data_IF_273464057096
#
_entry.id   IF_273464057096
#
_cell.length_a   1.000
_cell.length_b   1.000
_cell.length_c   1.000
_cell.angle_alpha   90.00
_cell.angle_beta   90.00
_cell.angle_gamma   90.00
#
_symmetry.space_group_name_H-M   'P 1'
#
loop_
_entity.id
_entity.type
_entity.pdbx_description
1 polymer ?
#
# COMPACT_ATOMS: atom_id res chain seq x y z
N UNK A 1 19.49 36.93 16.38
CA UNK A 1 18.82 35.60 16.39
C UNK A 1 18.45 35.50 14.91
N UNK A 2 18.28 34.60 14.32
CA UNK A 2 17.74 33.46 13.24
C UNK A 2 16.96 32.77 13.74
N UNK A 3 15.26 32.61 13.65
CA UNK A 3 14.36 32.47 13.92
C UNK A 3 14.27 31.05 12.87
N UNK A 4 14.19 30.11 12.87
CA UNK A 4 14.19 29.08 11.78
C UNK A 4 12.55 28.59 11.70
N UNK A 5 11.34 29.56 11.24
CA UNK A 5 10.32 29.40 11.40
C UNK A 5 9.31 28.94 10.35
N UNK A 6 10.23 27.81 9.67
CA UNK A 6 10.10 27.21 8.27
C UNK A 6 10.36 26.38 7.93
N UNK A 7 9.70 25.19 8.25
CA UNK A 7 10.52 23.82 7.67
C UNK A 7 10.34 23.43 6.16
N UNK A 8 11.34 24.41 5.62
CA UNK A 8 11.06 24.40 4.09
C UNK A 8 11.80 23.69 3.40
N UNK A 9 12.76 22.76 4.33
CA UNK A 9 14.08 22.06 3.28
C UNK A 9 13.76 20.75 3.10
N UNK A 10 12.79 20.31 3.65
CA UNK A 10 12.48 19.06 3.53
C UNK A 10 10.64 18.84 3.19
N UNK A 11 10.65 19.17 2.66
CA UNK A 11 9.22 19.33 2.07
C UNK A 11 9.17 18.25 0.54
N UNK A 12 9.48 17.00 0.91
CA UNK A 12 9.32 16.03 -0.04
C UNK A 12 7.84 15.76 -0.81
N UNK A 13 7.92 16.22 -2.06
CA UNK A 13 6.39 16.21 -2.88
C UNK A 13 5.80 15.29 -2.41
N UNK A 14 5.34 14.43 -1.75
CA UNK A 14 4.87 13.57 -1.07
C UNK A 14 3.66 13.57 -0.30
N UNK A 15 2.47 13.94 -0.58
CA UNK A 15 1.01 14.37 -0.39
C UNK A 15 0.43 13.14 0.56
N UNK A 16 0.50 12.76 1.54
CA UNK A 16 0.00 11.40 2.37
C UNK A 16 -1.40 11.81 2.47
N UNK A 17 -1.39 13.23 2.81
CA UNK A 17 -2.59 13.74 3.55
C UNK A 17 -3.82 13.63 2.02
N UNK A 18 -3.07 13.64 0.58
CA UNK A 18 -4.27 13.22 -0.58
C UNK A 18 -4.43 12.00 -1.22
N UNK A 19 -3.36 10.76 -0.57
CA UNK A 19 -3.37 9.36 -0.80
C UNK A 19 -4.66 8.63 0.08
N UNK A 20 -4.16 9.17 1.76
CA UNK A 20 -4.94 8.05 2.36
C UNK A 20 -6.61 8.28 2.67
N UNK A 21 -6.93 9.69 2.42
CA UNK A 21 -8.63 9.86 2.09
C UNK A 21 -9.24 8.70 0.76
N UNK A 22 -7.95 8.69 -0.01
CA UNK A 22 -8.59 7.71 -1.46
C UNK A 22 -8.67 5.68 -1.01
N UNK A 23 -7.30 6.00 -0.09
CA UNK A 23 -7.57 4.86 0.35
C UNK A 23 -8.67 4.54 1.17
N UNK A 24 -9.39 5.33 2.35
CA UNK A 24 -10.04 5.11 3.54
C UNK A 24 -11.78 5.03 2.78
N UNK A 25 -11.94 5.44 1.43
CA UNK A 25 -13.27 5.69 0.57
C UNK A 25 -13.09 4.32 -0.48
N UNK A 26 -11.95 4.11 -0.75
CA UNK A 26 -11.96 2.53 -1.66
C UNK A 26 -12.01 0.88 -0.37
N UNK A 27 -11.42 0.94 0.32
CA UNK A 27 -11.23 0.56 1.55
C UNK A 27 -12.14 -0.17 2.83
N UNK A 28 -13.03 -0.93 2.61
CA UNK A 28 -13.77 -1.39 3.53
C UNK A 28 -13.32 -2.35 4.40
N UNK A 29 -12.14 -3.24 4.69
CA UNK A 29 -12.08 -4.24 5.27
C UNK A 29 -10.47 -4.03 5.51
N UNK A 30 -10.03 -4.76 6.41
CA UNK A 30 -8.71 -4.48 6.67
C UNK A 30 -7.24 -4.07 5.64
N UNK A 31 -6.46 -3.41 6.08
CA UNK A 31 -5.74 -3.05 4.47
C UNK A 31 -4.29 -3.16 4.99
N UNK A 32 -3.42 -3.64 4.03
CA UNK A 32 -2.01 -4.00 3.53
C UNK A 32 -1.35 -3.26 2.97
N UNK A 33 -0.14 -2.15 3.19
CA UNK A 33 0.19 -0.94 2.55
C UNK A 33 1.36 -1.86 2.19
N UNK A 34 1.87 -2.24 1.19
CA UNK A 34 3.34 -2.46 0.30
C UNK A 34 4.24 -1.86 -0.05
N UNK A 35 5.44 -1.61 0.68
CA UNK A 35 6.31 -0.87 -0.86
C UNK A 35 7.39 -1.60 -0.73
N UNK A 36 8.19 -1.32 -1.91
CA UNK A 36 9.45 -2.25 -2.05
C UNK A 36 10.91 -0.65 -0.96
N UNK A 37 11.47 -1.91 0.08
CA UNK A 37 12.44 -0.83 0.22
C UNK A 37 13.47 -1.20 0.28
N UNK A 38 14.71 -0.25 -0.07
CA UNK A 38 15.82 -0.27 -0.58
C UNK A 38 16.69 1.27 0.03
N UNK A 39 16.24 1.83 0.48
CA UNK A 39 16.54 3.33 0.77
C UNK A 39 15.97 4.07 2.15
N UNK A 40 16.16 4.54 2.93
CA UNK A 40 15.63 5.16 3.75
C UNK A 40 14.31 6.21 3.29
N UNK A 41 14.54 6.61 1.86
CA UNK A 41 13.31 7.40 1.08
C UNK A 41 11.80 6.81 1.40
N UNK A 42 12.25 5.40 1.44
CA UNK A 42 10.74 4.42 1.05
C UNK A 42 10.17 4.27 2.97
N UNK A 43 11.05 4.36 3.40
CA UNK A 43 10.66 4.42 5.16
C UNK A 43 9.86 5.59 5.15
N UNK A 44 10.26 6.97 5.09
CA UNK A 44 9.86 8.01 5.29
C UNK A 44 8.74 8.17 4.38
N UNK A 45 8.68 7.82 3.27
CA UNK A 45 7.04 8.13 2.80
C UNK A 45 6.06 6.94 3.49
N UNK A 46 6.51 5.33 3.78
CA UNK A 46 5.68 4.75 4.68
C UNK A 46 5.30 5.64 5.92
N UNK A 47 6.25 5.90 6.79
CA UNK A 47 5.85 6.92 8.23
C UNK A 47 4.89 8.02 7.43
N UNK A 48 5.24 8.76 6.64
CA UNK A 48 4.03 9.73 6.44
C UNK A 48 2.91 9.64 5.78
N UNK A 49 2.70 8.07 5.12
CA UNK A 49 1.03 7.78 5.19
C UNK A 49 0.31 7.02 6.80
N UNK A 50 1.71 6.26 6.95
CA UNK A 50 1.05 5.77 8.53
C UNK A 50 0.81 7.27 10.03
N UNK A 51 1.35 8.22 9.57
CA UNK A 51 0.61 9.25 10.26
C UNK A 51 0.09 10.29 10.04
N UNK A 52 -0.02 10.23 8.21
CA UNK A 52 -1.80 10.54 8.36
C UNK A 52 -2.66 9.43 8.62
N UNK A 53 -2.56 8.35 8.72
CA UNK A 53 -3.97 7.53 8.90
C UNK A 53 -4.17 7.51 10.69
N UNK A 54 -2.97 7.61 11.36
CA UNK A 54 -3.02 7.94 12.60
C UNK A 54 -3.95 8.92 13.20
N UNK A 55 -3.52 10.29 12.68
CA UNK A 55 -4.63 11.65 12.87
C UNK A 55 -5.83 11.26 12.43
N UNK A 56 -6.11 10.56 10.76
CA UNK A 56 -7.72 10.85 11.15
C UNK A 56 -8.30 9.13 12.29
N UNK A 57 -7.48 8.36 12.41
CA UNK A 57 -7.97 7.91 13.31
C UNK A 57 -8.45 8.19 14.76
N UNK A 58 -7.47 9.27 15.08
CA UNK A 58 -7.33 10.07 16.20
C UNK A 58 -9.09 10.94 16.34
N UNK A 59 -8.95 11.36 14.89
CA UNK A 59 -10.15 12.15 14.61
C UNK A 59 -11.66 11.22 14.07
N UNK A 60 -11.12 10.10 14.53
CA UNK A 60 -12.55 8.69 14.15
C UNK A 60 -12.91 9.08 12.67
N UNK A 61 -12.14 9.71 11.79
CA UNK A 61 -12.73 10.11 10.38
C UNK A 61 -12.50 8.65 9.81
N UNK A 62 -11.90 7.35 10.10
CA UNK A 62 -11.40 6.05 9.71
C UNK A 62 -11.23 5.20 10.34
N UNK A 63 -11.67 4.23 9.92
CA UNK A 63 -12.04 2.70 10.57
C UNK A 63 -10.91 1.68 10.55
N UNK A 64 -10.24 1.98 8.61
CA UNK A 64 -9.28 0.86 8.00
C UNK A 64 -8.39 1.03 9.50
N UNK A 65 -7.69 -0.31 9.76
CA UNK A 65 -6.34 -0.15 10.70
C UNK A 65 -5.10 -1.08 9.59
N UNK A 66 -4.18 0.26 9.05
CA UNK A 66 -3.48 -0.23 8.38
C UNK A 66 -2.47 -0.84 8.79
N UNK A 67 -2.05 -2.35 8.21
CA UNK A 67 -0.69 -2.51 8.52
C UNK A 67 0.05 -2.12 7.00
N UNK A 68 1.71 -2.32 7.65
CA UNK A 68 2.84 -2.10 6.74
C UNK A 68 3.93 -2.84 6.64
N UNK A 69 4.36 -3.01 4.85
CA UNK A 69 5.29 -3.97 4.81
C UNK A 69 5.79 -2.82 4.28
N UNK A 70 7.16 -3.17 4.69
CA UNK A 70 8.62 -2.10 3.69
C UNK A 70 9.44 -4.00 3.23
N UNK A 71 9.04 -4.10 2.07
CA UNK A 71 9.68 -5.67 1.01
C UNK A 71 10.99 -5.11 0.39
N UNK A 72 11.73 -5.61 1.60
CA UNK A 72 13.41 -5.43 1.27
C UNK A 72 13.61 -6.19 -0.16
N UNK A 73 14.23 -5.28 -1.01
CA UNK A 73 14.94 -5.54 -2.46
C UNK A 73 16.37 -4.77 -2.85
N UNK A 74 17.67 -5.38 -2.91
CA UNK A 74 18.88 -4.52 -3.70
C UNK A 74 18.75 -3.55 -4.83
N UNK A 75 17.59 -3.81 -5.90
CA UNK A 75 17.53 -3.04 -6.30
C UNK A 75 16.80 -1.82 -6.82
N UNK A 76 17.09 -0.79 -7.17
CA UNK A 76 15.86 -0.10 -7.07
C UNK A 76 14.37 -0.09 -7.86
N UNK A 77 14.52 -1.07 -9.04
CA UNK A 77 13.62 -1.65 -9.87
C UNK A 77 13.89 -3.25 -10.43
N UNK A 78 13.17 -4.20 -9.68
CA UNK A 78 12.97 -5.33 -10.01
C UNK A 78 12.37 -6.01 -11.01
N UNK A 79 12.47 -6.27 -12.44
CA UNK A 79 11.30 -6.98 -12.83
C UNK A 79 11.38 -8.78 -13.38
N UNK A 80 12.31 -9.14 -12.87
CA UNK A 80 12.12 -10.53 -12.97
C UNK A 80 11.26 -11.18 -11.70
N UNK A 81 10.63 -12.40 -12.32
CA UNK A 81 9.77 -12.96 -11.68
C UNK A 81 10.26 -13.76 -10.22
N UNK A 82 11.50 -13.57 -9.69
CA UNK A 82 11.97 -14.04 -8.31
C UNK A 82 12.35 -12.45 -7.63
N UNK A 83 12.16 -11.75 -7.87
CA UNK A 83 12.14 -10.50 -7.00
C UNK A 83 12.10 -10.86 -5.31
N UNK A 84 13.17 -10.50 -4.61
CA UNK A 84 12.66 -10.28 -3.20
C UNK A 84 11.77 -10.05 -2.45
N UNK A 85 11.35 -8.53 -2.74
CA UNK A 85 9.96 -8.13 -2.15
C UNK A 85 9.16 -8.44 -3.00
N UNK A 86 8.94 -9.14 -3.90
CA UNK A 86 7.64 -9.67 -4.67
C UNK A 86 7.41 -11.13 -3.89
N UNK A 87 7.85 -11.54 -3.25
CA UNK A 87 8.06 -12.90 -2.53
C UNK A 87 7.58 -12.67 -1.47
N UNK A 88 8.23 -11.71 -1.09
CA UNK A 88 8.09 -11.14 0.69
C UNK A 88 6.78 -11.10 0.68
N UNK A 89 6.17 -10.02 -0.24
CA UNK A 89 4.80 -9.48 -0.43
C UNK A 89 3.73 -10.81 -0.40
N UNK A 90 4.12 -11.73 -1.35
CA UNK A 90 3.02 -12.84 -1.57
C UNK A 90 3.27 -13.92 -0.30
N UNK A 91 4.15 -14.17 0.57
CA UNK A 91 4.69 -14.82 1.53
C UNK A 91 3.44 -14.41 2.52
N UNK A 92 3.74 -12.79 2.79
CA UNK A 92 3.11 -12.17 4.03
C UNK A 92 1.32 -12.14 3.54
N UNK A 93 1.19 -11.91 2.29
CA UNK A 93 -0.15 -11.91 1.84
C UNK A 93 -0.92 -13.51 2.16
N UNK A 94 -0.15 -14.15 2.26
CA UNK A 94 -1.01 -15.74 2.38
C UNK A 94 -0.74 -15.96 3.92
N UNK A 95 0.11 -15.49 4.69
CA UNK A 95 -0.06 -15.88 5.57
C UNK A 95 -0.98 -14.78 6.83
N UNK A 96 -1.49 -13.59 6.18
CA UNK A 96 -2.60 -12.91 6.80
C UNK A 96 -4.08 -13.06 6.86
N UNK A 97 -4.60 -12.85 7.70
CA UNK A 97 -6.31 -12.92 7.48
C UNK A 97 -6.83 -12.42 6.52
N UNK A 98 -7.18 -13.40 5.55
CA UNK A 98 -8.68 -12.76 4.57
C UNK A 98 -9.86 -12.19 5.05
N UNK A 99 -10.64 -11.65 4.70
CA UNK A 99 -10.75 -10.45 3.10
C UNK A 99 -9.81 -9.22 4.00
N UNK A 100 -8.72 -9.28 3.13
CA UNK A 100 -7.93 -7.91 2.94
C UNK A 100 -7.85 -7.00 1.88
N UNK A 101 -7.67 -5.76 1.87
CA UNK A 101 -7.55 -4.83 0.56
C UNK A 101 -5.35 -4.86 0.94
N UNK A 102 -5.09 -5.45 -0.37
CA UNK A 102 -3.73 -4.96 -0.39
C UNK A 102 -4.19 -3.45 -1.21
N UNK A 103 -2.52 -2.56 -1.01
CA UNK A 103 -2.23 -1.36 -1.60
C UNK A 103 -0.50 -1.57 -2.02
N UNK A 104 -0.46 -1.63 -3.18
CA UNK A 104 0.94 -1.39 -3.48
C UNK A 104 1.46 0.38 -3.46
N UNK A 105 1.87 0.41 -2.82
CA UNK A 105 2.57 2.01 -3.34
C UNK A 105 3.80 2.18 -3.39
N UNK A 106 4.14 2.57 -5.07
CA UNK A 106 5.94 2.70 -5.17
C UNK A 106 6.38 1.68 -5.05
N UNK A 107 5.71 0.47 -5.35
CA UNK A 107 6.41 -0.91 -5.14
C UNK A 107 7.24 -1.51 -6.47
N UNK A 108 8.31 -1.51 -6.97
CA UNK A 108 9.04 -1.90 -7.72
C UNK A 108 10.04 -2.86 -7.61
N UNK A 109 8.61 -4.37 -7.77
CA UNK A 109 8.92 -5.28 -7.94
C UNK A 109 7.59 -5.92 -8.95
N UNK A 110 8.21 -6.55 -9.92
CA UNK A 110 7.04 -7.40 -10.29
C UNK A 110 6.18 -8.20 -9.86
N UNK A 111 4.75 -8.38 -9.61
CA UNK A 111 4.39 -9.05 -8.73
C UNK A 111 3.31 -9.85 -9.63
N UNK A 112 3.57 -11.25 -9.73
CA UNK A 112 2.57 -12.56 -10.65
C UNK A 112 2.00 -13.42 -9.90
N UNK A 113 0.57 -13.76 -9.74
CA UNK A 113 -0.06 -14.66 -8.89
C UNK A 113 -0.46 -14.75 -7.84
N UNK A 114 -0.97 -13.16 -7.24
CA UNK A 114 -1.58 -13.43 -5.51
C UNK A 114 -2.57 -14.39 -5.08
N UNK A 115 -2.42 -15.17 -4.45
CA UNK A 115 -3.36 -16.20 -4.01
C UNK A 115 -4.87 -15.38 -3.81
N UNK A 116 -5.81 -15.78 -4.06
CA UNK A 116 -7.44 -15.15 -4.21
C UNK A 116 -7.07 -13.46 -3.88
N UNK A 117 -6.27 -12.70 -4.73
CA UNK A 117 -6.31 -11.31 -4.97
C UNK A 117 -6.77 -11.07 -6.29
N UNK A 118 -7.62 -9.78 -6.52
CA UNK A 118 -7.88 -9.58 -7.46
C UNK A 118 -7.24 -8.21 -8.09
N UNK A 119 -6.72 -7.72 -8.96
CA UNK A 119 -6.22 -6.72 -9.22
C UNK A 119 -8.04 -5.83 -9.43
N UNK A 120 -8.26 -4.95 -9.03
CA UNK A 120 -9.22 -3.83 -9.55
C UNK A 120 -9.00 -3.46 -10.67
N UNK A 121 -10.48 -3.86 -11.50
CA UNK A 121 -10.31 -3.47 -12.98
C UNK A 121 -11.04 -2.34 -13.58
N UNK A 122 -10.19 -1.41 -13.33
CA UNK A 122 -10.51 -0.09 -14.11
C UNK A 122 -9.70 0.35 -14.79
N UNK A 123 -9.76 1.06 -16.20
CA UNK A 123 -9.29 1.36 -17.47
C UNK A 123 -8.16 1.63 -17.07
N UNK A 124 -7.36 2.31 -15.89
CA UNK A 124 -6.61 3.03 -15.11
C UNK A 124 -6.11 2.61 -14.00
N UNK A 125 -6.08 1.08 -13.37
CA UNK A 125 -5.65 1.14 -11.75
C UNK A 125 -4.81 1.56 -10.93
N UNK A 126 -3.82 2.69 -11.73
CA UNK A 126 -2.68 3.74 -11.48
C UNK A 126 -3.44 4.80 -10.48
N UNK A 127 -3.38 4.65 -9.09
CA UNK A 127 -3.69 5.53 -8.84
C UNK A 127 -2.45 7.04 -8.28
N UNK A 128 -2.09 7.72 -9.12
CA UNK A 128 -1.15 8.63 -8.82
C UNK A 128 -1.46 9.68 -7.98
N UNK A 129 -0.55 10.27 -7.12
CA UNK A 129 -0.81 11.42 -6.07
C UNK A 129 0.13 12.09 -5.67
N UNK A 130 0.76 13.11 -6.36
CA UNK A 130 2.08 13.87 -5.75
C UNK A 130 2.92 12.78 -4.89
N UNK A 131 3.93 11.90 -5.67
CA UNK A 131 5.14 11.45 -5.01
C UNK A 131 4.51 9.86 -4.89
N UNK A 132 3.13 9.78 -4.95
CA UNK A 132 2.76 7.78 -4.81
C UNK A 132 2.05 7.31 -6.01
N UNK A 133 2.37 6.23 -6.00
CA UNK A 133 1.73 5.19 -7.52
C UNK A 133 1.25 4.36 -6.81
N UNK A 134 -0.26 4.39 -6.48
CA UNK A 134 -0.64 3.13 -5.83
C UNK A 134 -1.28 2.02 -6.49
N UNK A 135 -1.63 0.96 -6.42
CA UNK A 135 -1.92 -0.08 -6.66
C UNK A 135 -3.01 -0.82 -5.59
N UNK A 136 -4.42 -1.10 -6.11
CA UNK A 136 -5.09 -1.81 -5.20
C UNK A 136 -5.87 -3.21 -5.69
N UNK A 137 -5.35 -4.20 -5.20
CA UNK A 137 -5.99 -5.69 -5.10
C UNK A 137 -7.04 -5.68 -3.54
N UNK A 138 -7.74 -6.73 -4.45
CA UNK A 138 -8.73 -6.98 -2.95
C UNK A 138 -8.48 -8.59 -3.18
N UNK A 139 -8.20 -9.00 -1.91
CA UNK A 139 -8.00 -10.50 -1.30
C UNK A 139 -9.01 -11.13 -0.41
N UNK A 140 -9.89 -11.91 -1.23
CA UNK A 140 -11.07 -13.00 -0.88
C UNK A 140 -10.61 -13.32 0.20
N UNK A 141 -11.38 -14.35 1.70
CA UNK A 141 -11.05 -15.34 2.00
C UNK A 141 -11.83 -16.05 1.03
N UNK A 142 -10.71 -17.85 1.78
CA UNK A 142 -11.28 -18.97 0.98
C UNK A 142 -12.92 -19.25 0.88
N UNK A 143 -14.12 -18.49 1.86
CA UNK A 143 -15.05 -18.83 1.60
C UNK A 143 -16.23 -18.53 0.24
N UNK A 144 -15.29 -17.20 -0.49
CA UNK A 144 -16.14 -16.92 -1.63
C UNK A 144 -15.80 -17.80 -2.94
N UNK A 145 -15.34 -18.75 -3.08
CA UNK A 145 -15.78 -19.61 -4.50
C UNK A 145 -16.52 -20.37 -4.12
N UNK A 146 -17.29 -20.40 -3.49
CA UNK A 146 -18.61 -21.29 -3.23
C UNK A 146 -19.87 -20.45 -4.01
N UNK A 147 -19.75 -19.80 -3.88
CA UNK A 147 -21.13 -18.99 -4.46
C UNK A 147 -21.42 -18.31 -6.27
N UNK A 148 -19.84 -19.00 -6.86
CA UNK A 148 -19.98 -18.48 -7.90
C UNK A 148 -20.13 -19.35 -8.89
N UNK A 149 -19.72 -20.82 -8.27
CA UNK A 149 -20.34 -22.09 -9.05
C UNK A 149 -21.73 -22.27 -9.09
N UNK A 150 -22.43 -21.70 -9.45
CA UNK A 150 -24.05 -21.99 -8.85
C UNK A 150 -24.78 -21.40 -9.80
N UNK A 151 -24.33 -21.06 -11.38
CA UNK A 151 -25.25 -20.26 -12.20
C UNK A 151 -24.79 -20.80 -13.71
#
# INVERSE_FOLDING_TARGET
CITVVSNLGYQKYYRPDLLVPIIEQQSSVPILIATTHNTLVQTGEMMGLAWAFQQNADQKLSSVNPQFLLAHQDQIQCQQTNCPAAITLKQTVADLSSPLDLWLVNFNATVEDLPNCSAENYVNNLISVDGYQAQVYHCLGPKHRLTQNMR
#
